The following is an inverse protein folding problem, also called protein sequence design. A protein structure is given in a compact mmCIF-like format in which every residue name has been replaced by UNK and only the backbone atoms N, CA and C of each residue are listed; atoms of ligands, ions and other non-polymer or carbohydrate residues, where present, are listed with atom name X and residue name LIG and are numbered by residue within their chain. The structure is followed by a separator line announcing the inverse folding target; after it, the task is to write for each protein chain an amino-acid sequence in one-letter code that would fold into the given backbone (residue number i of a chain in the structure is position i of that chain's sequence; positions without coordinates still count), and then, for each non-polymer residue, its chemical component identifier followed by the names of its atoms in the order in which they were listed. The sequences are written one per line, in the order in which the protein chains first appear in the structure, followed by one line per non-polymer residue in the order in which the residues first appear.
data_IF_749498413503
#
_entry.id   IF_749498413503
#
_cell.length_a   1.000
_cell.length_b   1.000
_cell.length_c   1.000
_cell.angle_alpha   90.00
_cell.angle_beta   90.00
_cell.angle_gamma   90.00
#
_symmetry.space_group_name_H-M   'P 1'
#
loop_
_entity.id
_entity.type
_entity.pdbx_description
1 polymer ?
#
# COMPACT_ATOMS: atom_id res chain seq x y z
N UNK A 1 10.77 20.82 13.22
CA UNK A 1 9.64 21.26 12.34
C UNK A 1 10.15 19.87 11.19
N UNK A 2 8.92 18.95 10.55
CA UNK A 2 8.92 18.24 9.96
C UNK A 2 8.46 19.27 8.75
N UNK A 3 9.18 18.90 7.24
CA UNK A 3 8.55 19.63 6.31
C UNK A 3 7.35 18.67 6.06
N UNK A 4 6.21 19.77 5.78
CA UNK A 4 4.79 19.26 5.67
C UNK A 4 4.72 18.69 4.48
N UNK A 5 5.87 18.96 3.11
CA UNK A 5 5.92 18.84 1.94
C UNK A 5 6.13 17.27 1.83
N UNK A 6 7.10 17.23 3.02
CA UNK A 6 7.72 15.91 2.83
C UNK A 6 6.96 15.10 3.34
N UNK A 7 6.07 15.31 4.19
CA UNK A 7 4.80 14.40 4.70
C UNK A 7 4.18 14.07 3.21
N UNK A 8 3.47 15.26 2.80
CA UNK A 8 2.43 14.93 1.85
C UNK A 8 3.13 14.14 0.35
N UNK A 9 3.68 14.54 0.10
CA UNK A 9 4.78 13.48 -1.40
C UNK A 9 5.30 12.13 -0.10
N UNK A 10 5.57 11.80 1.01
CA UNK A 10 5.86 10.32 1.63
C UNK A 10 4.61 9.45 1.35
N UNK A 11 3.51 10.36 2.06
CA UNK A 11 2.36 9.64 2.03
C UNK A 11 1.49 9.52 0.86
N UNK A 12 1.64 10.17 -0.07
CA UNK A 12 1.23 10.31 -1.49
C UNK A 12 1.52 8.91 -2.54
N UNK A 13 3.44 8.52 -2.54
CA UNK A 13 4.53 7.89 -2.65
C UNK A 13 3.45 6.23 -1.86
N UNK A 14 3.85 6.08 -0.75
CA UNK A 14 3.07 4.82 0.27
C UNK A 14 1.57 4.54 0.09
N UNK A 15 0.57 5.64 -0.11
CA UNK A 15 -0.84 5.18 -0.89
C UNK A 15 -0.44 4.35 -2.02
N UNK A 16 0.22 4.95 -3.16
CA UNK A 16 0.18 4.97 -4.71
C UNK A 16 0.65 3.75 -4.57
N UNK A 17 2.39 3.16 -4.00
CA UNK A 17 2.84 2.06 -3.73
C UNK A 17 1.74 1.01 -3.32
N UNK A 18 0.90 1.24 -2.33
CA UNK A 18 -0.16 0.05 -1.76
C UNK A 18 -1.52 0.23 -2.62
N UNK A 19 -2.01 0.92 -3.50
CA UNK A 19 -2.87 1.16 -4.55
C UNK A 19 -2.10 -0.21 -5.89
N UNK A 20 -0.98 0.35 -5.97
CA UNK A 20 -0.33 -0.71 -7.13
C UNK A 20 0.11 -1.93 -7.10
N UNK A 21 0.28 -2.60 -5.04
CA UNK A 21 0.22 -3.40 -5.01
C UNK A 21 -1.32 -4.45 -5.47
N UNK A 22 -2.37 -3.94 -5.15
CA UNK A 22 -3.98 -4.73 -5.15
C UNK A 22 -3.55 -4.77 -6.52
N UNK A 23 -3.82 -3.39 -7.24
CA UNK A 23 -4.11 -3.82 -8.56
C UNK A 23 -3.25 -4.93 -9.73
N UNK A 24 -1.64 -5.25 -9.29
CA UNK A 24 -0.87 -5.83 -9.39
C UNK A 24 -0.97 -7.58 -9.13
N UNK A 25 -1.80 -7.63 -8.14
CA UNK A 25 -2.25 -9.08 -7.58
C UNK A 25 -2.28 -9.82 -8.35
N UNK A 26 -3.24 -9.58 -9.73
CA UNK A 26 -3.65 -10.73 -10.91
C UNK A 26 -2.58 -11.18 -11.86
N UNK A 27 -1.95 -10.29 -13.06
CA UNK A 27 0.04 -10.29 -13.19
C UNK A 27 0.70 -10.95 -12.73
N UNK A 28 0.82 -10.34 -11.10
CA UNK A 28 2.19 -10.32 -10.30
C UNK A 28 1.33 -12.50 -10.00
N UNK A 29 0.36 -12.99 -9.81
CA UNK A 29 0.53 -14.10 -9.45
C UNK A 29 -0.17 -15.16 -10.69
N UNK A 30 0.05 -14.78 -11.67
CA UNK A 30 -0.15 -15.54 -12.88
C UNK A 30 1.59 -15.81 -13.15
N UNK A 31 2.57 -14.77 -12.83
CA UNK A 31 3.78 -14.52 -13.13
C UNK A 31 4.95 -15.83 -12.60
N UNK A 32 3.60 -16.54 -11.60
CA UNK A 32 4.36 -17.41 -10.88
C UNK A 32 4.40 -19.13 -11.93
N UNK A 33 3.22 -18.59 -12.18
CA UNK A 33 3.33 -20.18 -13.64
C UNK A 33 2.46 -21.14 -12.38
N UNK A 34 2.26 -22.30 -12.41
CA UNK A 34 1.56 -23.35 -11.95
C UNK A 34 2.26 -23.76 -10.39
N UNK A 35 1.59 -22.80 -9.59
CA UNK A 35 1.45 -22.77 -8.54
C UNK A 35 -0.20 -23.99 -7.68
N UNK A 36 -0.14 -24.52 -6.79
CA UNK A 36 -0.87 -25.34 -6.14
C UNK A 36 -2.36 -24.08 -6.15
N UNK A 37 -3.53 -24.45 -5.75
CA UNK A 37 -4.66 -23.39 -6.01
C UNK A 37 -4.58 -23.13 -4.26
N UNK A 38 -4.13 -23.35 -3.34
CA UNK A 38 -3.76 -22.94 -1.76
C UNK A 38 -2.57 -21.71 -1.74
N UNK A 39 -1.66 -22.25 -2.58
CA UNK A 39 -0.35 -21.21 -2.32
C UNK A 39 -1.15 -20.08 -3.48
N UNK A 40 -2.06 -20.51 -4.18
CA UNK A 40 -2.44 -18.67 -5.18
C UNK A 40 -3.34 -18.21 -4.47
N UNK A 41 -4.32 -18.59 -3.10
CA UNK A 41 -4.77 -18.16 -2.22
C UNK A 41 -4.25 -17.83 -1.23
N UNK A 42 -3.29 -18.13 -0.65
CA UNK A 42 -2.54 -17.27 0.28
C UNK A 42 -1.61 -16.24 -0.44
N UNK A 43 -0.76 -16.38 -1.53
CA UNK A 43 0.08 -15.43 -2.32
C UNK A 43 -1.40 -13.90 -2.59
N UNK A 44 -2.68 -14.26 -3.26
CA UNK A 44 -3.55 -13.21 -3.02
C UNK A 44 -3.77 -12.41 -1.42
N UNK A 45 -3.78 -13.05 -0.75
CA UNK A 45 -4.22 -12.75 0.47
C UNK A 45 -2.89 -12.01 0.89
N UNK A 46 -2.18 -12.31 0.94
CA UNK A 46 -0.70 -11.49 1.45
C UNK A 46 -0.49 -9.94 0.55
N UNK A 47 -0.87 -10.15 -1.04
CA UNK A 47 -0.66 -8.65 -1.23
C UNK A 47 -1.78 -8.10 -1.12
N UNK A 48 -2.62 -8.27 -1.29
CA UNK A 48 -4.06 -7.70 -0.78
C UNK A 48 -3.67 -7.16 0.41
N UNK A 49 -3.23 -7.78 1.84
CA UNK A 49 -3.11 -7.59 2.89
C UNK A 49 -1.68 -6.23 3.00
N UNK A 50 -0.99 -6.22 1.98
CA UNK A 50 0.35 -5.50 2.19
C UNK A 50 0.39 -4.12 1.43
N UNK A 51 -0.40 -4.43 0.51
CA UNK A 51 -1.47 -3.01 -0.46
C UNK A 51 -2.25 -2.42 0.68
N UNK A 52 -2.88 -3.00 1.60
CA UNK A 52 -4.08 -2.52 2.24
C UNK A 52 -3.25 -1.69 3.66
N UNK A 53 -2.17 -2.56 3.87
CA UNK A 53 -1.63 -1.64 4.45
C UNK A 53 -1.03 -0.61 4.29
N UNK A 54 -0.04 -0.74 3.51
CA UNK A 54 0.69 0.48 2.99
C UNK A 54 -0.03 1.69 2.72
N UNK A 55 -1.33 1.20 2.09
CA UNK A 55 -2.39 2.72 2.12
C UNK A 55 -2.92 3.13 3.39
N UNK A 56 -2.63 2.21 5.00
CA UNK A 56 -3.10 2.67 5.60
C UNK A 56 -2.16 3.77 6.44
N UNK A 57 -0.89 2.91 6.07
CA UNK A 57 0.61 3.62 6.90
C UNK A 57 0.66 5.09 5.88
N UNK A 58 0.33 5.47 4.57
CA UNK A 58 0.35 6.53 4.10
C UNK A 58 -0.91 7.53 4.35
N UNK A 59 -1.82 6.58 4.41
CA UNK A 59 -3.21 7.55 5.09
C UNK A 59 -3.08 7.98 6.62
N UNK A 60 -2.25 7.33 7.18
CA UNK A 60 -2.59 8.04 8.96
C UNK A 60 -1.67 9.17 8.72
N UNK A 61 -0.43 9.74 8.77
CA UNK A 61 0.35 10.47 8.56
C UNK A 61 -0.13 11.82 7.81
N UNK A 62 -0.81 11.33 6.87
CA UNK A 62 -1.55 12.49 5.91
C UNK A 62 -2.80 13.13 6.63
N UNK A 63 -3.74 12.20 7.29
CA UNK A 63 -4.75 12.14 8.03
C UNK A 63 -4.37 13.05 9.46
N UNK A 64 -3.39 12.60 10.14
CA UNK A 64 -2.62 13.34 11.16
C UNK A 64 -2.48 14.62 10.90
N UNK A 65 -1.59 15.63 9.75
CA UNK A 65 -1.39 16.48 9.14
C UNK A 65 -2.56 17.25 8.79
N UNK A 66 -3.63 16.88 8.47
CA UNK A 66 -4.88 17.80 7.88
C UNK A 66 -5.54 17.87 8.88
N UNK A 67 -5.40 16.99 10.25
CA UNK A 67 -6.43 17.23 11.13
C UNK A 67 -6.18 17.86 12.31
N UNK A 68 -4.85 17.64 12.62
CA UNK A 68 -3.91 18.64 13.86
C UNK A 68 -3.25 19.80 13.66
N UNK A 69 -3.63 20.24 11.74
CA UNK A 69 -2.92 21.44 11.25
C UNK A 69 -0.91 21.16 11.27
N UNK A 70 -0.46 22.41 10.89
CA UNK A 70 0.83 21.93 10.81
C UNK A 70 1.54 21.41 11.66
N UNK A 71 2.83 19.68 11.42
CA UNK A 71 3.17 19.83 12.67
C UNK A 71 5.14 20.87 12.97
#
# INVERSE_FOLDING_TARGET
MINETLVYIGSAVIIAWGVAHIVATGPMVKGFGDISQENRRILVMEIVAEGLALIFLGGLPLAFTILSGPL
#
